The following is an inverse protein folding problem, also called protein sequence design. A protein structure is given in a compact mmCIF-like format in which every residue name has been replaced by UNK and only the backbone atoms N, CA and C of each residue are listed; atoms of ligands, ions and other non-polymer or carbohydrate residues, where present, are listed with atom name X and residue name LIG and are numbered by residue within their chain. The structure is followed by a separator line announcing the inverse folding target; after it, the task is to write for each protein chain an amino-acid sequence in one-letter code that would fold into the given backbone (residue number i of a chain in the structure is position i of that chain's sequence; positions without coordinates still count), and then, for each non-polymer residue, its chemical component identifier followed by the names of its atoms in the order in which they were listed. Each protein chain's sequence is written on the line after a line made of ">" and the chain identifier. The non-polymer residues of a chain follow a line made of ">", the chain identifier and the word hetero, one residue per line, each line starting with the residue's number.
data_IF_637438852586
#
_entry.id   IF_637438852586
#
_cell.length_a   1.000
_cell.length_b   1.000
_cell.length_c   1.000
_cell.angle_alpha   90.00
_cell.angle_beta   90.00
_cell.angle_gamma   90.00
#
_symmetry.space_group_name_H-M   'P 1'
#
loop_
_entity.id
_entity.type
_entity.pdbx_description
1 polymer ?
#
# COMPACT_ATOMS: atom_id res chain seq x y z
N UNK A 1 -0.70 21.00 25.31
CA UNK A 1 -0.41 19.97 24.20
C UNK A 1 -1.63 19.40 24.26
N UNK A 2 -2.41 19.34 23.46
CA UNK A 2 -3.51 17.92 23.00
C UNK A 2 -2.48 17.16 22.35
N UNK A 3 -2.51 15.92 22.85
CA UNK A 3 -2.20 14.32 22.61
C UNK A 3 -3.28 14.16 21.52
N UNK A 4 -3.53 14.31 20.45
CA UNK A 4 -4.30 13.73 19.61
C UNK A 4 -4.61 12.22 19.42
N UNK A 5 -5.09 11.43 20.33
CA UNK A 5 -4.88 10.30 19.79
C UNK A 5 -5.14 9.86 18.65
N UNK A 6 -4.29 9.72 17.62
CA UNK A 6 -4.48 9.02 16.42
C UNK A 6 -4.69 7.59 16.93
N UNK A 7 -6.05 7.19 16.12
CA UNK A 7 -6.18 5.83 16.19
C UNK A 7 -5.34 4.91 15.62
N UNK A 8 -5.24 4.04 16.48
CA UNK A 8 -4.16 2.51 16.18
C UNK A 8 -4.67 1.29 16.06
N UNK A 9 -4.46 0.27 15.40
CA UNK A 9 -4.65 -0.71 15.20
C UNK A 9 -3.12 -1.20 15.41
N UNK A 10 -2.64 -2.44 16.37
CA UNK A 10 -2.02 -3.28 16.07
C UNK A 10 -2.25 -4.85 15.93
N UNK A 11 -2.00 -5.53 15.18
CA UNK A 11 -1.90 -7.13 14.94
C UNK A 11 -0.65 -7.50 14.70
N UNK A 12 -0.47 -8.61 15.79
CA UNK A 12 0.63 -9.49 16.23
C UNK A 12 -0.11 -11.01 16.41
N UNK A 13 0.53 -11.56 15.15
CA UNK A 13 0.27 -13.25 14.47
C UNK A 13 1.45 -14.00 14.35
N UNK A 14 0.85 -15.10 14.54
CA UNK A 14 1.81 -16.09 13.63
C UNK A 14 2.24 -15.71 12.10
N UNK A 15 3.43 -15.44 11.36
CA UNK A 15 3.43 -15.36 10.01
C UNK A 15 2.88 -16.53 8.85
N UNK A 16 1.63 -16.84 8.96
CA UNK A 16 0.89 -17.47 8.45
C UNK A 16 -0.06 -16.98 6.93
N UNK A 17 -0.29 -17.58 5.91
CA UNK A 17 -1.01 -17.34 4.61
C UNK A 17 -2.75 -16.93 5.30
N UNK A 18 -3.26 -17.47 6.54
CA UNK A 18 -4.28 -17.07 6.99
C UNK A 18 -4.29 -15.46 7.85
N UNK A 19 -3.53 -15.36 8.25
CA UNK A 19 -2.95 -13.74 9.27
C UNK A 19 -3.11 -12.66 7.68
N UNK A 20 -2.47 -13.04 6.76
CA UNK A 20 -2.91 -12.40 5.58
C UNK A 20 -4.17 -11.63 5.35
N UNK A 21 -5.15 -12.91 5.08
CA UNK A 21 -6.86 -12.17 5.54
C UNK A 21 -6.85 -11.31 6.65
N UNK A 22 -6.66 -11.71 7.98
CA UNK A 22 -6.97 -11.09 8.83
C UNK A 22 -6.55 -9.54 9.01
N UNK A 23 -5.44 -9.11 8.08
CA UNK A 23 -4.78 -7.64 8.15
C UNK A 23 -5.64 -7.12 7.25
N UNK A 24 -6.27 -7.84 5.72
CA UNK A 24 -7.00 -6.77 5.21
C UNK A 24 -8.39 -6.63 5.50
N UNK A 25 -9.08 -7.68 6.35
CA UNK A 25 -10.02 -7.06 7.03
C UNK A 25 -9.73 -5.89 7.93
N UNK A 26 -8.99 -6.19 8.55
CA UNK A 26 -8.69 -4.79 9.26
C UNK A 26 -8.32 -3.73 8.72
N UNK A 27 -7.85 -3.81 7.71
CA UNK A 27 -7.03 -2.67 6.61
C UNK A 27 -9.33 -2.28 6.32
N UNK A 28 -9.33 -2.85 6.07
CA UNK A 28 -11.11 -2.55 5.05
C UNK A 28 -11.88 -1.91 6.37
N UNK A 29 -12.18 -2.42 7.01
CA UNK A 29 -12.61 -1.56 8.34
C UNK A 29 -12.08 -0.16 8.81
N UNK A 30 -10.99 -0.18 8.89
CA UNK A 30 -9.96 0.82 9.22
C UNK A 30 -10.36 1.89 7.85
N UNK A 31 -10.29 1.58 7.12
CA UNK A 31 -10.93 2.23 5.51
C UNK A 31 -12.18 2.69 5.48
N UNK A 32 -13.06 2.34 5.69
CA UNK A 32 -14.24 2.19 6.25
C UNK A 32 -14.93 3.43 6.70
N UNK A 33 -14.36 3.33 8.30
CA UNK A 33 -14.06 4.00 9.13
C UNK A 33 -13.41 5.61 8.57
N UNK A 34 -12.65 5.51 8.08
CA UNK A 34 -11.71 6.68 7.79
C UNK A 34 -12.52 7.56 6.36
N UNK A 35 -13.12 7.00 5.86
CA UNK A 35 -13.88 7.10 4.56
C UNK A 35 -12.73 7.48 3.46
N UNK A 36 -12.04 6.37 3.31
CA UNK A 36 -10.99 6.18 2.26
C UNK A 36 -11.44 6.07 1.26
N UNK A 37 -11.39 6.87 -0.58
CA UNK A 37 -11.22 6.88 -1.61
C UNK A 37 -11.54 5.05 -2.01
N UNK A 38 -12.03 4.24 -2.46
CA UNK A 38 -12.11 3.54 -2.76
C UNK A 38 -10.68 2.43 -4.06
N UNK A 39 -10.49 3.42 -4.66
CA UNK A 39 -9.46 2.99 -5.44
C UNK A 39 -8.46 3.53 -4.53
N UNK A 40 -8.02 3.97 -3.60
CA UNK A 40 -7.15 4.13 -2.70
C UNK A 40 -6.77 3.13 -1.88
N UNK A 41 -8.29 2.43 -1.71
CA UNK A 41 -8.52 1.76 -0.58
C UNK A 41 -7.80 0.22 -1.35
N UNK A 42 -8.39 -0.22 -2.33
CA UNK A 42 -7.32 -1.10 -3.33
C UNK A 42 -6.19 -1.49 -3.65
N UNK A 43 -5.33 -0.10 -3.86
CA UNK A 43 -3.69 -0.25 -3.94
C UNK A 43 -3.45 -0.57 -2.42
N UNK A 44 -4.13 -0.14 -1.50
CA UNK A 44 -3.53 -0.63 -0.30
C UNK A 44 -3.71 -1.78 0.20
N UNK A 45 -4.54 -2.98 0.13
CA UNK A 45 -5.10 -4.46 0.00
C UNK A 45 -3.82 -4.62 -0.73
N UNK A 46 -3.65 -4.30 -1.78
CA UNK A 46 -2.34 -5.08 -3.05
C UNK A 46 -0.85 -4.88 -2.12
N UNK A 47 -1.03 -3.34 -1.80
CA UNK A 47 0.62 -3.15 -1.05
C UNK A 47 0.70 -4.01 0.22
N UNK A 48 -0.23 -4.00 1.35
CA UNK A 48 -0.43 -4.46 2.42
C UNK A 48 -0.05 -6.17 2.00
N UNK A 49 -0.81 -6.92 1.05
CA UNK A 49 -0.82 -8.08 0.77
C UNK A 49 0.43 -8.57 0.12
N UNK A 50 1.31 -7.82 -0.60
CA UNK A 50 2.82 -8.08 -0.88
C UNK A 50 3.55 -8.13 0.46
N UNK A 51 3.64 -7.48 0.87
CA UNK A 51 4.61 -6.63 2.45
C UNK A 51 4.23 -7.81 3.61
N UNK A 52 2.93 -8.25 3.31
CA UNK A 52 2.83 -9.99 4.61
C UNK A 52 3.24 -10.88 3.87
N UNK A 53 2.81 -11.44 1.95
CA UNK A 53 3.37 -11.95 1.77
C UNK A 53 5.25 -12.98 1.82
N UNK A 54 5.11 -11.44 1.50
CA UNK A 54 7.00 -11.18 2.03
C UNK A 54 7.37 -11.74 3.21
N UNK A 55 7.15 -11.27 4.21
CA UNK A 55 6.68 -12.15 5.72
C UNK A 55 6.91 -13.68 5.53
N UNK A 56 5.37 -13.83 5.19
CA UNK A 56 5.03 -15.32 5.05
C UNK A 56 6.19 -16.29 4.20
N UNK A 57 6.47 -15.50 3.50
CA UNK A 57 7.23 -16.71 2.59
C UNK A 57 8.72 -16.67 3.09
N UNK A 58 9.33 -15.47 3.14
CA UNK A 58 10.53 -14.98 3.23
C UNK A 58 11.51 -15.09 4.15
N UNK A 59 10.63 -14.29 5.84
CA UNK A 59 11.26 -14.04 6.90
C UNK A 59 11.66 -15.33 7.79
N UNK A 60 10.98 -16.20 7.74
CA UNK A 60 10.92 -17.67 8.81
C UNK A 60 11.51 -18.33 7.74
N UNK A 61 12.31 -19.74 8.83
CA UNK A 61 12.61 -20.94 7.90
C UNK A 61 10.99 -21.90 8.23
N UNK A 62 11.51 -23.07 7.46
CA UNK A 62 10.53 -24.26 7.64
C UNK A 62 9.60 -24.55 9.28
N UNK A 63 10.51 -24.60 9.75
CA UNK A 63 10.62 -25.24 11.09
C UNK A 63 9.58 -23.93 12.44
N UNK A 64 9.66 -22.77 12.16
CA UNK A 64 9.20 -21.73 13.05
C UNK A 64 8.60 -20.49 12.04
N UNK A 65 6.99 -20.50 12.18
CA UNK A 65 6.52 -19.30 11.28
C UNK A 65 6.80 -18.28 11.71
N UNK A 66 7.31 -17.83 12.63
CA UNK A 66 7.78 -16.67 13.26
C UNK A 66 6.63 -15.95 13.49
N UNK A 67 6.82 -14.42 13.88
CA UNK A 67 5.33 -13.70 14.55
C UNK A 67 5.84 -12.37 13.09
N UNK A 68 4.08 -12.20 12.68
CA UNK A 68 4.27 -10.82 11.65
C UNK A 68 3.32 -9.89 12.27
N UNK A 69 3.61 -9.07 13.04
CA UNK A 69 3.52 -7.49 12.90
C UNK A 69 2.99 -6.68 12.26
N UNK A 70 1.69 -5.99 12.06
CA UNK A 70 1.09 -5.28 11.37
C UNK A 70 0.69 -3.52 12.62
N UNK A 71 1.06 -2.85 11.93
CA UNK A 71 0.29 -1.32 12.91
C UNK A 71 -0.61 -0.39 11.59
N UNK A 72 -1.21 -0.11 12.04
CA UNK A 72 -2.32 1.10 11.23
C UNK A 72 -2.10 2.08 12.12
N UNK A 73 -1.94 3.61 11.45
CA UNK A 73 -1.65 4.91 12.32
C UNK A 73 -2.55 5.85 11.78
N UNK A 74 -3.23 6.15 11.99
CA UNK A 74 -4.47 7.31 11.33
C UNK A 74 -3.63 8.28 11.51
N UNK A 75 -3.26 9.26 10.46
CA UNK A 75 -2.83 10.99 10.65
C UNK A 75 -4.30 11.87 10.30
N UNK A 76 -4.06 12.89 10.04
CA UNK A 76 -4.70 14.12 9.91
C UNK A 76 -5.54 13.45 8.50
N UNK A 77 -4.35 13.39 7.25
CA UNK A 77 -5.04 13.41 6.03
C UNK A 77 -4.24 12.15 5.65
N UNK A 78 -3.96 11.04 6.03
CA UNK A 78 -3.08 9.67 5.44
C UNK A 78 -3.42 8.63 6.48
N UNK A 79 -3.28 6.96 6.42
CA UNK A 79 -3.22 5.91 7.34
C UNK A 79 -1.34 6.14 6.73
N UNK A 80 -0.76 6.02 7.65
CA UNK A 80 0.84 5.01 7.76
C UNK A 80 0.22 3.58 8.32
N UNK A 81 0.82 2.50 7.54
CA UNK A 81 0.76 0.95 7.70
C UNK A 81 2.12 0.58 7.65
N UNK A 82 2.46 0.06 8.93
CA UNK A 82 4.21 -0.89 9.09
C UNK A 82 3.71 -2.21 9.35
N UNK A 83 4.57 -2.96 8.16
CA UNK A 83 4.53 -4.36 8.86
C UNK A 83 5.91 -4.97 9.20
N UNK A 84 6.21 -5.55 10.05
CA UNK A 84 7.12 -5.83 10.79
C UNK A 84 7.26 -7.24 10.63
N UNK A 85 9.05 -7.80 10.47
CA UNK A 85 9.09 -9.44 11.19
C UNK A 85 10.50 -9.21 11.68
N UNK A 86 10.84 -10.59 12.39
CA UNK A 86 11.94 -11.02 13.55
C UNK A 86 13.17 -11.74 12.80
N UNK A 87 12.19 -12.12 11.51
CA UNK A 87 13.23 -12.83 10.91
C UNK A 87 14.87 -12.89 10.52
N UNK A 88 14.93 -13.30 9.71
CA UNK A 88 16.13 -13.35 8.61
C UNK A 88 16.66 -12.15 8.38
N UNK A 89 16.25 -10.70 7.91
CA UNK A 89 15.96 -9.63 7.35
C UNK A 89 16.50 -9.45 5.84
N UNK A 90 16.83 -8.74 5.23
CA UNK A 90 16.61 -8.28 3.96
C UNK A 90 18.34 -8.88 3.85
N UNK A 91 18.88 -9.89 3.29
CA UNK A 91 19.88 -10.53 2.76
C UNK A 91 19.61 -10.73 1.34
N UNK A 92 21.22 -9.48 0.80
CA UNK A 92 21.11 -9.95 -0.47
C UNK A 92 21.15 -11.35 -1.04
N UNK A 93 20.25 -12.06 -1.57
CA UNK A 93 20.79 -13.11 -2.44
C UNK A 93 21.28 -12.90 -3.74
N UNK A 94 22.64 -13.55 -3.55
CA UNK A 94 22.78 -13.79 -5.43
C UNK A 94 21.79 -14.32 -6.42
N UNK A 95 21.83 -13.56 -7.35
CA UNK A 95 20.85 -13.49 -8.49
C UNK A 95 20.99 -15.34 -8.84
N UNK A 96 20.34 -16.18 -8.43
CA UNK A 96 19.79 -17.09 -9.04
C UNK A 96 18.83 -16.83 -10.25
N UNK A 97 18.94 -17.21 -11.23
CA UNK A 97 18.64 -17.18 -12.83
C UNK A 97 16.99 -18.00 -12.94
N UNK A 98 16.79 -18.89 -12.00
CA UNK A 98 15.49 -19.47 -12.38
C UNK A 98 13.97 -19.19 -11.30
N UNK A 99 14.28 -17.91 -10.53
CA UNK A 99 12.91 -17.84 -9.94
C UNK A 99 12.74 -16.13 -9.70
N UNK A 100 12.17 -15.68 -10.45
CA UNK A 100 11.31 -14.24 -10.54
C UNK A 100 11.01 -13.29 -9.06
N UNK A 101 11.07 -14.27 -8.25
CA UNK A 101 10.25 -14.43 -7.08
C UNK A 101 10.47 -12.56 -6.08
N UNK A 102 11.26 -12.10 -5.96
CA UNK A 102 11.77 -10.99 -5.28
C UNK A 102 11.51 -9.87 -6.27
N UNK A 103 11.95 -9.42 -7.17
CA UNK A 103 11.66 -8.53 -7.88
C UNK A 103 11.10 -7.20 -8.27
N UNK A 104 9.66 -7.73 -8.01
CA UNK A 104 8.23 -6.73 -7.97
C UNK A 104 7.53 -6.63 -6.49
N UNK A 105 8.11 -7.46 -6.22
CA UNK A 105 6.91 -6.81 -4.38
C UNK A 105 7.33 -5.62 -4.29
N UNK A 106 8.69 -5.22 -3.38
CA UNK A 106 8.99 -3.97 -2.98
C UNK A 106 8.61 -2.86 -4.24
N UNK A 107 9.10 -3.25 -5.43
CA UNK A 107 8.98 -1.80 -6.28
C UNK A 107 7.44 -1.56 -6.33
N UNK A 108 6.56 -2.84 -6.82
CA UNK A 108 5.38 -2.17 -6.51
C UNK A 108 4.44 -1.83 -5.21
N UNK A 109 4.63 -2.06 -4.13
CA UNK A 109 4.67 -1.49 -2.89
C UNK A 109 4.62 -0.03 -3.17
N UNK A 110 5.85 0.47 -3.16
CA UNK A 110 6.48 1.90 -3.36
C UNK A 110 5.63 2.27 -4.41
N UNK A 111 5.50 2.08 -5.33
CA UNK A 111 4.42 2.23 -6.99
C UNK A 111 2.93 2.79 -6.47
N UNK A 112 2.36 2.01 -5.22
CA UNK A 112 1.16 2.02 -4.83
C UNK A 112 0.99 2.88 -4.10
N UNK A 113 1.66 3.17 -3.03
CA UNK A 113 2.18 4.06 -2.04
C UNK A 113 2.24 5.50 -2.22
N UNK A 114 1.85 6.16 -1.67
CA UNK A 114 2.36 7.66 -1.57
C UNK A 114 3.71 7.89 -0.94
N UNK A 115 4.08 7.15 0.13
CA UNK A 115 5.11 7.08 0.80
C UNK A 115 5.76 6.00 1.61
N UNK A 116 7.31 5.50 1.07
CA UNK A 116 7.60 4.01 0.77
C UNK A 116 8.87 4.11 2.18
N UNK A 117 8.76 3.69 3.20
CA UNK A 117 10.52 3.27 3.95
C UNK A 117 10.74 1.73 4.02
N UNK A 118 11.73 0.99 3.95
CA UNK A 118 12.21 -0.18 3.60
C UNK A 118 13.23 -0.13 4.87
N UNK A 119 13.16 -0.62 6.34
CA UNK A 119 14.52 -0.91 7.03
C UNK A 119 14.72 -2.40 7.86
N UNK A 120 15.84 -2.78 7.87
CA UNK A 120 16.16 -4.08 7.83
C UNK A 120 17.97 -4.56 7.86
N UNK A 121 17.94 -4.94 8.89
CA UNK A 121 19.38 -5.37 8.39
C UNK A 121 19.43 -7.50 8.65
N UNK A 122 20.63 -7.84 8.56
CA UNK A 122 20.51 -8.93 8.46
C UNK A 122 20.75 -9.46 9.79
N UNK A 123 19.63 -10.88 10.00
CA UNK A 123 19.51 -11.43 11.25
C UNK A 123 18.52 -10.51 12.57
N UNK A 124 18.14 -9.42 12.52
CA UNK A 124 17.29 -8.40 13.08
C UNK A 124 15.68 -8.10 11.97
N UNK A 125 15.10 -8.61 11.30
CA UNK A 125 14.49 -8.76 10.86
C UNK A 125 13.72 -7.47 9.96
N UNK A 126 13.04 -7.04 9.12
CA UNK A 126 12.47 -6.57 8.53
C UNK A 126 11.30 -5.49 8.83
N UNK A 127 11.03 -4.23 8.64
CA UNK A 127 10.33 -3.12 8.29
C UNK A 127 9.98 -2.35 7.27
N UNK A 128 8.97 -2.77 6.92
CA UNK A 128 8.01 -2.03 5.50
C UNK A 128 7.24 -1.00 6.10
N UNK A 129 7.19 0.26 5.54
CA UNK A 129 6.49 1.28 6.23
C UNK A 129 5.83 1.89 5.17
N UNK A 130 4.69 2.18 4.62
CA UNK A 130 3.79 2.48 3.51
C UNK A 130 2.74 3.80 4.16
N UNK A 131 2.56 4.68 3.26
CA UNK A 131 1.39 5.90 4.11
C UNK A 131 0.57 5.97 2.48
N UNK A 132 -0.32 6.17 2.77
CA UNK A 132 -1.38 6.97 1.72
C UNK A 132 -2.85 7.96 2.28
N UNK A 133 -2.71 8.91 1.08
CA UNK A 133 -3.86 10.01 1.16
C UNK A 133 -4.96 9.59 1.06
N UNK A 134 -6.04 10.02 2.27
CA UNK A 134 -7.11 9.71 2.11
C UNK A 134 -8.22 9.49 0.93
N UNK A 135 -7.99 10.85 0.44
CA UNK A 135 -8.16 11.05 -1.14
C UNK A 135 -6.61 11.25 -2.14
N UNK A 136 -7.61 10.63 -3.42
CA UNK A 136 -6.17 11.21 -4.55
C UNK A 136 -6.20 12.46 -4.93
N UNK A 137 -5.40 12.85 -5.00
CA UNK A 137 -5.26 14.11 -5.79
C UNK A 137 -5.65 14.12 -6.95
N UNK A 138 -7.03 14.52 -7.43
CA UNK A 138 -7.45 14.34 -8.74
C UNK A 138 -6.75 15.07 -9.42
N UNK A 139 -5.50 14.79 -9.90
CA UNK A 139 -4.98 16.04 -11.27
C UNK A 139 -5.67 16.62 -12.46
N UNK A 140 -6.30 18.05 -12.47
CA UNK A 140 -7.04 19.10 -12.87
C UNK A 140 -6.97 18.73 -14.26
N UNK A 141 -6.25 17.51 -14.62
CA UNK A 141 -6.04 17.09 -16.52
C UNK A 141 -7.32 16.71 -17.22
N UNK A 142 -8.45 16.41 -16.02
CA UNK A 142 -9.54 15.90 -16.77
C UNK A 142 -10.61 17.38 -16.99
N UNK A 143 -10.68 18.27 -16.54
CA UNK A 143 -11.47 19.23 -17.63
C UNK A 143 -10.99 19.29 -18.54
N UNK A 144 -11.53 18.65 -19.74
CA UNK A 144 -11.52 18.12 -20.72
C UNK A 144 -12.50 19.56 -21.39
N UNK A 145 -11.94 20.94 -22.24
CA UNK A 145 -12.73 21.50 -22.35
C UNK A 145 -13.25 21.90 -23.85
N UNK A 146 -13.51 20.57 -24.19
CA UNK A 146 -14.10 19.79 -25.80
C UNK A 146 -15.24 19.65 -24.99
N UNK A 147 -16.20 20.55 -24.61
CA UNK A 147 -17.76 20.35 -25.05
C UNK A 147 -17.60 21.56 -26.17
N UNK A 148 -17.16 20.89 -27.22
CA UNK A 148 -17.35 21.84 -28.86
C UNK A 148 -19.30 21.63 -28.68
N UNK A 149 -19.63 23.13 -28.68
CA UNK A 149 -21.20 23.25 -28.48
C UNK A 149 -21.23 22.44 -30.67
N UNK A 150 -21.83 21.62 -30.31
CA UNK A 150 -23.02 21.18 -31.43
C UNK A 150 -23.92 22.13 -32.20
N UNK A 151 -23.65 22.56 -33.12
CA UNK A 151 -24.34 23.42 -34.05
C UNK A 151 -26.09 22.74 -33.85
N UNK A 152 -27.06 23.86 -33.70
CA UNK A 152 -28.37 23.01 -33.97
C UNK A 152 -28.81 21.82 -34.98
N UNK A 153 -27.88 21.49 -35.80
CA UNK A 153 -28.10 20.46 -36.76
C UNK A 153 -26.96 19.37 -36.94
N UNK A 154 -26.31 19.43 -35.30
CA UNK A 154 -25.25 18.17 -35.34
C UNK A 154 -23.61 18.20 -36.06
N UNK A 155 -23.49 19.24 -36.51
CA UNK A 155 -22.26 19.63 -37.09
C UNK A 155 -21.31 20.24 -35.80
N UNK A 156 -19.91 19.85 -36.26
CA UNK A 156 -19.02 20.44 -35.59
C UNK A 156 -18.51 21.96 -36.29
N UNK A 157 -18.55 22.96 -35.20
CA UNK A 157 -18.39 24.46 -35.62
C UNK A 157 -16.85 24.38 -35.62
N UNK A 158 -15.90 24.60 -36.72
CA UNK A 158 -14.91 25.29 -36.71
C UNK A 158 -14.81 26.69 -35.70
N UNK A 159 -13.94 26.86 -34.54
CA UNK A 159 -13.27 27.55 -33.77
C UNK A 159 -12.80 28.74 -34.65
N UNK A 160 -13.29 29.81 -34.53
CA UNK A 160 -12.82 31.28 -35.24
C UNK A 160 -11.49 31.23 -34.81
N UNK A 161 -10.00 30.94 -35.72
CA UNK A 161 -8.65 31.90 -35.57
C UNK A 161 -8.90 33.70 -36.11
N UNK A 162 -8.63 34.15 -34.93
CA UNK A 162 -8.21 35.58 -34.83
C UNK A 162 -7.13 36.01 -34.53
#
# INVERSE_FOLDING_TARGET
>A
MSTTTVPEVVLNMPARAEGVGVVRQALAGMADALAFDPAVLSDMKMAVTEACTNVVVHAYGDDDPGELEVQMLAGEQDLTIVVRDRGTGIQPKPARTDTPALGLGLPLIAALSDAFELRGSAGHGTEVRMTFSYARETDPVDANPVRGDLDGSGRWAPGDQA
#
